data_IF_744610330181
#
_entry.id   IF_744610330181
#
_cell.length_a   1.000
_cell.length_b   1.000
_cell.length_c   1.000
_cell.angle_alpha   90.00
_cell.angle_beta   90.00
_cell.angle_gamma   90.00
#
_symmetry.space_group_name_H-M   'P 1'
#
loop_
_entity.id
_entity.type
_entity.pdbx_description
1 polymer ?
#
# COMPACT_ATOMS: atom_id res chain seq x y z
N UNK A 1 22.06 22.43 -6.54
CA UNK A 1 20.70 22.82 -6.12
C UNK A 1 19.58 21.46 -6.67
N UNK A 2 19.68 21.63 -7.97
CA UNK A 2 17.95 20.87 -8.49
C UNK A 2 18.20 19.39 -7.43
N UNK A 3 19.06 18.58 -7.69
CA UNK A 3 18.73 16.80 -6.97
C UNK A 3 17.99 17.35 -5.60
N UNK A 4 18.72 18.45 -4.84
CA UNK A 4 17.40 18.67 -3.59
C UNK A 4 16.79 19.42 -3.51
N UNK A 5 16.34 20.05 -4.46
CA UNK A 5 14.25 20.23 -4.37
C UNK A 5 13.89 19.02 -5.41
N UNK A 6 14.38 18.34 -5.92
CA UNK A 6 13.86 17.01 -6.77
C UNK A 6 13.39 16.10 -5.27
N UNK A 7 14.55 15.86 -4.59
CA UNK A 7 14.01 14.79 -3.55
C UNK A 7 13.19 15.67 -2.20
N UNK A 8 13.02 16.92 -1.99
CA UNK A 8 12.04 17.69 -1.17
C UNK A 8 11.04 17.40 -1.95
N UNK A 9 10.54 17.33 -2.98
CA UNK A 9 9.76 17.06 -3.93
C UNK A 9 9.14 16.01 -3.27
N UNK A 10 9.81 15.09 -3.73
CA UNK A 10 9.41 13.48 -3.71
C UNK A 10 9.40 13.32 -2.39
N UNK A 11 9.46 13.76 -1.49
CA UNK A 11 9.17 13.64 -0.08
C UNK A 11 8.03 14.47 0.33
N UNK A 12 7.54 15.70 -0.11
CA UNK A 12 6.53 16.44 -0.02
C UNK A 12 5.16 15.57 -0.75
N UNK A 13 5.57 14.55 -1.25
CA UNK A 13 4.55 13.87 -1.48
C UNK A 13 4.33 12.99 -0.36
N UNK A 14 3.28 13.16 0.67
CA UNK A 14 3.75 12.57 1.70
C UNK A 14 3.05 11.11 1.23
N UNK A 15 3.80 10.06 1.53
CA UNK A 15 3.36 8.72 1.16
C UNK A 15 2.34 8.42 2.09
N UNK A 16 0.88 7.92 1.61
CA UNK A 16 -0.54 7.81 2.30
C UNK A 16 -0.48 6.76 3.21
N UNK A 17 -1.28 6.91 4.57
CA UNK A 17 -0.50 5.64 5.65
C UNK A 17 -1.74 5.26 6.04
N UNK A 18 -1.79 4.04 6.35
CA UNK A 18 -3.17 3.35 6.82
C UNK A 18 -2.32 2.85 8.53
N UNK A 19 -3.27 1.95 9.05
CA UNK A 19 -3.71 1.48 10.22
C UNK A 19 -3.76 -0.24 10.02
N UNK A 20 -2.95 -0.52 11.02
CA UNK A 20 -2.78 -2.29 10.91
C UNK A 20 -4.21 -2.71 10.95
N UNK A 21 -5.44 -1.90 11.61
CA UNK A 21 -7.02 -2.19 11.79
C UNK A 21 -7.44 -1.99 10.88
N UNK A 22 -6.79 -1.10 9.64
CA UNK A 22 -7.74 -0.76 8.20
C UNK A 22 -7.63 -2.37 7.00
N UNK A 23 -9.05 -2.52 7.06
CA UNK A 23 -9.03 -3.52 6.42
C UNK A 23 -8.70 -3.87 4.98
N UNK A 24 -8.38 -5.06 4.71
CA UNK A 24 -7.66 -5.21 3.11
C UNK A 24 -8.21 -4.65 2.11
N UNK A 25 -9.46 -4.35 2.04
CA UNK A 25 -10.59 -4.74 0.82
C UNK A 25 -10.49 -3.10 0.95
N UNK A 26 -10.10 -2.38 2.07
CA UNK A 26 -10.60 -0.63 2.19
C UNK A 26 -9.13 0.12 1.30
N UNK A 27 -8.12 -1.13 1.60
CA UNK A 27 -6.56 -0.57 1.11
C UNK A 27 -6.64 -0.67 -0.43
N UNK A 28 -6.92 -2.07 -0.81
CA UNK A 28 -7.07 -2.36 -2.16
C UNK A 28 -8.10 -1.48 -3.49
N UNK A 29 -9.32 -0.82 -2.69
CA UNK A 29 -10.14 0.12 -2.74
C UNK A 29 -9.37 1.83 -3.18
N UNK A 30 -8.49 1.96 -2.01
CA UNK A 30 -7.50 3.13 -1.90
C UNK A 30 -6.90 3.01 -2.77
N UNK A 31 -6.26 2.13 -3.56
CA UNK A 31 -4.97 1.71 -4.80
C UNK A 31 -5.79 1.86 -5.85
N UNK A 32 -7.13 1.77 -5.73
CA UNK A 32 -7.84 1.20 -7.09
C UNK A 32 -8.67 2.70 -7.70
N UNK A 33 -8.98 3.30 -6.36
CA UNK A 33 -9.52 4.45 -6.81
C UNK A 33 -8.56 6.05 -6.93
N UNK A 34 -7.31 5.96 -5.98
CA UNK A 34 -6.62 7.31 -5.80
C UNK A 34 -5.67 6.63 -6.69
N UNK A 35 -5.27 5.54 -7.12
CA UNK A 35 -4.06 5.49 -8.03
C UNK A 35 -2.77 5.27 -7.21
N UNK A 36 -3.06 4.76 -6.01
CA UNK A 36 -1.67 4.88 -4.93
C UNK A 36 -0.69 4.20 -5.76
N UNK A 37 0.94 4.57 -5.38
CA UNK A 37 1.63 3.18 -6.10
C UNK A 37 2.31 2.56 -4.46
N UNK A 38 2.00 3.04 -3.27
CA UNK A 38 2.35 2.15 -2.15
C UNK A 38 1.60 3.37 -1.01
N UNK A 39 1.53 2.45 0.27
CA UNK A 39 0.97 2.81 1.29
C UNK A 39 1.86 2.85 2.38
N UNK A 40 2.00 3.16 3.66
CA UNK A 40 2.79 3.03 4.91
C UNK A 40 1.55 2.45 5.48
N UNK A 41 2.21 1.12 6.34
CA UNK A 41 1.29 0.72 7.44
C UNK A 41 1.81 1.35 9.11
N UNK A 42 0.88 1.64 9.75
CA UNK A 42 1.20 2.31 11.24
C UNK A 42 0.49 1.73 12.16
N UNK A 43 1.10 1.80 13.16
CA UNK A 43 0.25 1.17 14.31
C UNK A 43 0.83 1.96 15.69
N UNK A 44 0.18 3.04 16.49
CA UNK A 44 0.20 3.72 17.56
C UNK A 44 1.63 4.93 16.99
N UNK A 45 1.61 5.35 16.03
CA UNK A 45 2.39 6.08 15.68
C UNK A 45 3.57 5.36 15.08
N UNK A 46 3.84 4.44 15.18
CA UNK A 46 5.23 3.39 14.72
C UNK A 46 4.65 2.77 13.33
N UNK A 47 5.94 2.92 12.23
CA UNK A 47 5.94 2.54 10.86
C UNK A 47 5.66 0.84 11.04
N UNK A 48 5.27 -0.38 10.68
CA UNK A 48 5.07 -1.45 11.10
C UNK A 48 5.61 -1.76 9.82
N UNK A 49 5.03 -1.33 8.57
CA UNK A 49 5.76 -1.61 7.16
C UNK A 49 5.19 -0.95 5.88
N UNK A 50 5.41 -1.60 4.86
CA UNK A 50 5.25 -1.33 3.23
C UNK A 50 4.37 -1.77 2.58
N UNK A 51 2.76 -1.41 2.13
CA UNK A 51 2.24 -2.27 1.47
C UNK A 51 2.23 -1.63 -0.60
N UNK A 52 3.25 -2.15 -1.43
CA UNK A 52 2.90 -1.83 -3.03
C UNK A 52 2.01 -2.14 -3.76
N UNK A 53 1.51 -1.72 -4.82
CA UNK A 53 0.75 -2.44 -6.17
C UNK A 53 0.75 -3.50 -6.20
N UNK A 54 2.17 -3.97 -6.21
CA UNK A 54 2.73 -5.60 -6.35
C UNK A 54 2.35 -6.18 -5.40
N UNK A 55 2.83 -5.82 -4.24
CA UNK A 55 2.13 -6.91 -2.80
C UNK A 55 0.79 -7.33 -3.57
N UNK A 56 -0.27 -6.19 -3.55
CA UNK A 56 -1.65 -5.97 -4.33
C UNK A 56 -2.13 -7.06 -4.98
N UNK A 57 -1.69 -7.06 -6.25
CA UNK A 57 -1.43 -8.17 -7.28
C UNK A 57 -0.93 -9.48 -7.02
N UNK A 58 -0.33 -9.45 -5.85
CA UNK A 58 0.36 -10.83 -5.49
C UNK A 58 -0.52 -11.43 -4.60
N UNK A 59 -1.35 -10.65 -3.64
CA UNK A 59 -2.26 -11.40 -3.18
C UNK A 59 -3.46 -11.41 -3.44
N UNK A 60 -4.10 -10.66 -4.52
CA UNK A 60 -5.19 -11.10 -5.67
C UNK A 60 -5.10 -12.59 -6.20
N UNK A 61 -3.85 -12.35 -6.84
CA UNK A 61 -3.76 -14.11 -7.87
C UNK A 61 -3.73 -15.08 -6.62
N UNK A 62 -3.05 -14.94 -4.94
CA UNK A 62 -3.18 -16.11 -4.36
C UNK A 62 -4.49 -16.12 -3.93
N UNK A 63 -5.31 -15.24 -3.61
CA UNK A 63 -6.56 -15.62 -3.41
C UNK A 63 -7.71 -16.29 -4.43
N UNK A 64 -7.79 -16.26 -5.62
CA UNK A 64 -8.30 -16.68 -6.97
C UNK A 64 -7.69 -18.33 -6.89
N UNK A 65 -6.44 -18.54 -5.92
CA UNK A 65 -6.31 -19.96 -5.89
C UNK A 65 -6.60 -21.13 -4.95
N UNK A 66 -7.15 -20.03 -4.06
CA UNK A 66 -7.80 -20.75 -2.44
C UNK A 66 -9.19 -21.49 -2.78
N UNK A 67 -9.98 -20.92 -3.76
CA UNK A 67 -11.38 -21.22 -4.29
C UNK A 67 -11.24 -21.81 -4.82
N UNK A 68 -9.99 -22.50 -5.62
CA UNK A 68 -10.35 -23.64 -6.54
C UNK A 68 -9.60 -24.86 -5.97
N UNK A 69 -9.65 -25.10 -4.82
CA UNK A 69 -9.09 -26.58 -4.79
C UNK A 69 -10.07 -26.82 -2.72
N UNK A 70 -10.87 -26.81 -3.15
CA UNK A 70 -11.79 -27.29 -2.05
C UNK A 70 -11.46 -28.84 -1.77
N UNK A 71 -10.81 -29.56 -0.80
CA UNK A 71 -11.15 -31.24 -0.45
C UNK A 71 -12.58 -31.06 0.16
#
# INVERSE_FOLDING_TARGET
>A
MHCAVVIVLWLFKAPMTVTDQTPMETVIDMFRKLGLRQVLVTRNGRLLGIITKKDILHFMKMGDTIESHPF
#
